data_IF_493106294396
#
_entry.id   IF_493106294396
#
_cell.length_a   1.000
_cell.length_b   1.000
_cell.length_c   1.000
_cell.angle_alpha   90.00
_cell.angle_beta   90.00
_cell.angle_gamma   90.00
#
_symmetry.space_group_name_H-M   'P 1'
#
loop_
_entity.id
_entity.type
_entity.pdbx_description
1 polymer ?
#
# COMPACT_ATOMS: atom_id res chain seq x y z
N UNK A 1 16.92 -14.20 6.18
CA UNK A 1 16.00 -13.66 5.38
C UNK A 1 15.12 -12.49 5.87
N UNK A 2 14.93 -11.58 5.44
CA UNK A 2 14.43 -10.72 5.85
C UNK A 2 12.69 -10.66 6.00
N UNK A 3 12.11 -10.71 7.72
CA UNK A 3 10.83 -11.21 8.17
C UNK A 3 10.29 -9.91 7.72
N UNK A 4 9.17 -9.75 6.78
CA UNK A 4 8.67 -9.05 6.15
C UNK A 4 7.38 -8.49 7.29
N UNK A 5 7.20 -9.19 8.18
CA UNK A 5 6.21 -8.45 9.34
C UNK A 5 7.07 -7.97 10.54
N UNK A 6 8.60 -7.82 10.33
CA UNK A 6 9.14 -7.43 11.38
C UNK A 6 9.67 -6.14 10.74
N UNK A 7 10.27 -6.00 9.59
CA UNK A 7 10.43 -5.13 8.92
C UNK A 7 9.01 -3.89 8.94
N UNK A 8 7.53 -4.70 8.22
CA UNK A 8 6.53 -3.37 8.61
C UNK A 8 5.82 -3.08 10.14
N UNK A 9 6.62 -3.84 10.86
CA UNK A 9 6.60 -3.29 11.99
C UNK A 9 7.55 -2.44 12.29
N UNK A 10 8.73 -2.41 12.02
CA UNK A 10 10.21 -1.13 11.78
C UNK A 10 9.72 0.06 11.20
N UNK A 11 8.92 -0.33 10.41
CA UNK A 11 8.10 1.55 9.65
C UNK A 11 7.21 1.84 10.49
N UNK A 12 6.66 0.79 11.18
CA UNK A 12 5.03 1.54 11.87
C UNK A 12 5.59 1.94 12.69
N UNK A 13 6.41 1.11 13.87
CA UNK A 13 6.85 1.85 14.79
C UNK A 13 8.32 2.56 14.85
N UNK A 14 8.53 3.49 13.85
CA UNK A 14 9.66 4.13 13.60
C UNK A 14 9.37 5.18 14.46
N UNK A 15 10.61 5.27 15.29
CA UNK A 15 10.33 6.78 16.75
C UNK A 15 8.83 6.47 17.26
N UNK A 16 9.10 5.30 18.10
CA UNK A 16 8.25 5.31 19.00
C UNK A 16 6.83 5.65 18.07
N UNK A 17 6.44 5.35 16.95
CA UNK A 17 5.03 5.12 16.28
C UNK A 17 4.88 6.60 15.73
N UNK A 18 5.64 7.83 15.34
CA UNK A 18 5.70 9.02 15.41
C UNK A 18 4.73 9.10 13.60
N UNK A 19 5.06 7.94 13.13
CA UNK A 19 4.41 8.14 11.83
C UNK A 19 2.63 7.71 12.18
N UNK A 20 2.85 6.69 12.81
CA UNK A 20 1.10 6.60 13.51
C UNK A 20 0.13 7.32 13.82
N UNK A 21 0.78 8.57 15.09
CA UNK A 21 0.67 8.84 16.11
C UNK A 21 0.68 10.40 14.79
N UNK A 22 1.55 11.13 14.04
CA UNK A 22 0.87 11.98 12.84
C UNK A 22 -0.29 11.48 12.13
N UNK A 23 0.10 10.04 11.25
CA UNK A 23 -1.30 9.92 11.16
C UNK A 23 -2.73 9.86 11.40
N UNK A 24 -2.91 9.64 12.94
CA UNK A 24 -4.15 9.59 13.49
C UNK A 24 -4.24 11.23 13.76
N UNK A 25 -3.06 12.09 14.72
CA UNK A 25 -3.49 13.37 14.52
C UNK A 25 -4.16 14.27 13.23
N UNK A 26 -3.82 13.55 12.42
CA UNK A 26 -4.29 14.41 10.98
C UNK A 26 -5.66 13.93 10.50
N UNK A 27 -6.76 12.85 11.12
CA UNK A 27 -7.53 12.37 11.21
C UNK A 27 -7.28 11.49 9.77
N UNK A 28 -6.29 10.69 9.85
CA UNK A 28 -6.10 9.87 8.47
C UNK A 28 -7.15 8.59 8.39
N UNK A 29 -7.53 8.03 9.53
CA UNK A 29 -8.70 7.28 9.29
C UNK A 29 -9.74 7.69 9.25
N UNK A 30 -10.67 9.07 9.10
CA UNK A 30 -11.35 9.57 8.60
C UNK A 30 -11.33 9.69 7.68
N UNK A 31 -10.29 10.47 6.85
CA UNK A 31 -10.29 9.94 5.43
C UNK A 31 -9.99 8.66 4.68
N UNK A 32 -9.54 7.97 5.71
CA UNK A 32 -9.47 6.71 4.29
C UNK A 32 -11.02 6.20 4.48
N UNK A 33 -11.97 6.02 5.58
CA UNK A 33 -13.11 5.81 5.77
C UNK A 33 -14.00 6.85 4.12
N UNK A 34 -13.71 8.10 4.56
CA UNK A 34 -14.56 8.96 3.28
C UNK A 34 -14.30 8.81 1.92
N UNK A 35 -13.26 7.93 2.25
CA UNK A 35 -12.63 7.65 0.52
C UNK A 35 -12.96 6.19 0.18
N UNK A 36 -13.42 5.46 1.10
CA UNK A 36 -13.59 4.04 1.15
C UNK A 36 -14.13 3.49 -0.28
N UNK A 37 -15.22 3.81 -1.28
CA UNK A 37 -15.69 3.38 -2.21
C UNK A 37 -14.90 4.04 -3.33
N UNK A 38 -13.93 5.28 -3.32
CA UNK A 38 -12.96 5.65 -4.02
C UNK A 38 -11.95 4.24 -3.96
N UNK A 39 -11.18 4.17 -3.24
CA UNK A 39 -10.37 3.21 -2.69
C UNK A 39 -10.58 1.42 -3.49
N UNK A 40 -11.88 1.09 -3.31
CA UNK A 40 -12.67 0.13 -3.47
C UNK A 40 -11.86 0.23 -4.86
N UNK A 41 -12.55 1.00 -5.77
CA UNK A 41 -11.87 1.25 -7.46
C UNK A 41 -10.59 1.20 -8.20
N UNK A 42 -9.74 1.47 -6.99
CA UNK A 42 -8.03 1.34 -6.73
C UNK A 42 -7.58 -0.04 -6.97
N UNK A 43 -8.58 -1.51 -6.37
CA UNK A 43 -8.57 -2.67 -6.42
C UNK A 43 -8.96 -3.38 -7.50
N UNK A 44 -10.00 -2.69 -8.57
CA UNK A 44 -10.77 -3.32 -9.39
C UNK A 44 -10.28 -3.53 -10.47
N UNK A 45 -9.11 -2.36 -10.70
CA UNK A 45 -8.71 -2.49 -12.29
C UNK A 45 -7.38 -4.04 -11.82
N UNK A 46 -6.96 -4.16 -10.59
CA UNK A 46 -6.30 -4.90 -10.80
C UNK A 46 -6.48 -6.69 -10.71
N UNK A 47 -7.53 -6.64 -10.04
CA UNK A 47 -8.88 -8.08 -10.01
C UNK A 47 -9.45 -8.14 -11.46
N UNK A 48 -9.98 -7.31 -12.01
CA UNK A 48 -10.46 -7.34 -13.68
C UNK A 48 -9.15 -8.11 -14.46
N UNK A 49 -7.91 -7.96 -14.37
CA UNK A 49 -7.07 -8.09 -14.77
C UNK A 49 -6.49 -9.35 -14.70
N UNK A 50 -6.66 -9.48 -13.33
CA UNK A 50 -6.05 -10.93 -13.00
C UNK A 50 -7.02 -12.07 -12.17
N UNK A 51 -8.44 -12.03 -12.72
CA UNK A 51 -9.99 -12.98 -12.50
C UNK A 51 -9.23 -13.76 -11.82
N UNK A 52 -8.62 -14.30 -10.82
CA UNK A 52 -8.66 -15.56 -9.99
C UNK A 52 -9.27 -16.88 -10.69
N UNK A 53 -8.98 -17.99 -11.24
CA UNK A 53 -8.73 -18.83 -12.06
C UNK A 53 -8.86 -19.69 -10.99
N UNK A 54 -7.68 -19.48 -10.21
CA UNK A 54 -8.21 -20.72 -8.25
C UNK A 54 -7.36 -20.10 -7.18
N UNK A 55 -8.23 -19.70 -6.47
CA UNK A 55 -8.37 -18.64 -4.86
C UNK A 55 -7.10 -19.82 -4.01
N UNK A 56 -7.20 -20.79 -4.69
CA UNK A 56 -6.27 -22.12 -3.79
C UNK A 56 -4.46 -22.16 -4.03
N UNK A 57 -4.06 -21.03 -4.91
CA UNK A 57 -2.46 -20.93 -5.47
C UNK A 57 -2.25 -19.45 -4.69
N UNK A 58 -1.80 -19.05 -3.66
CA UNK A 58 -1.17 -18.26 -2.96
C UNK A 58 -0.02 -18.94 -2.79
N UNK A 59 0.76 -19.43 -3.90
CA UNK A 59 2.16 -19.50 -3.88
C UNK A 59 3.03 -18.75 -3.16
N UNK A 60 3.84 -19.54 -1.92
CA UNK A 60 4.42 -18.83 -0.99
C UNK A 60 5.49 -17.57 -2.20
N UNK A 61 5.61 -16.44 -1.72
CA UNK A 61 6.04 -15.38 -2.35
C UNK A 61 6.72 -15.94 -4.02
N UNK A 62 5.17 -15.67 -5.07
CA UNK A 62 5.85 -16.48 -6.18
C UNK A 62 6.77 -15.38 -7.11
N UNK A 63 7.69 -15.23 -7.55
CA UNK A 63 8.53 -14.53 -7.85
C UNK A 63 7.63 -13.43 -8.43
N UNK A 64 8.06 -12.06 -7.72
CA UNK A 64 7.09 -10.71 -8.23
C UNK A 64 7.59 -10.95 -9.94
N UNK A 65 6.69 -10.23 -10.54
CA UNK A 65 6.86 -10.09 -12.38
C UNK A 65 6.94 -8.73 -12.46
N UNK A 66 7.72 -8.00 -13.28
CA UNK A 66 7.85 -6.53 -13.67
C UNK A 66 6.71 -6.19 -13.78
N UNK A 67 5.40 -7.02 -14.36
CA UNK A 67 4.08 -6.37 -14.45
C UNK A 67 2.97 -6.37 -13.09
N UNK A 68 3.45 -7.23 -12.09
CA UNK A 68 2.97 -6.85 -10.51
C UNK A 68 3.69 -5.98 -9.78
N UNK A 69 4.97 -5.31 -10.03
CA UNK A 69 5.78 -4.41 -9.72
C UNK A 69 5.20 -3.35 -10.32
N UNK A 70 4.31 -3.19 -11.92
CA UNK A 70 3.86 -2.12 -12.46
C UNK A 70 2.19 -1.81 -11.68
N UNK A 71 1.65 -2.84 -11.75
CA UNK A 71 0.56 -2.65 -11.32
C UNK A 71 0.36 -2.73 -9.60
N UNK A 72 1.45 -2.59 -8.74
CA UNK A 72 1.34 -2.57 -7.70
C UNK A 72 1.70 -0.96 -7.55
N UNK A 73 2.47 -0.32 -8.76
CA UNK A 73 2.97 1.27 -8.27
C UNK A 73 1.41 1.92 -9.14
N UNK A 74 0.83 1.51 -9.82
CA UNK A 74 -0.22 1.93 -10.75
C UNK A 74 -1.57 1.74 -9.37
N UNK A 75 -0.98 1.09 -8.39
CA UNK A 75 -2.36 0.72 -6.68
C UNK A 75 -2.04 1.78 -5.81
N UNK A 76 -0.48 1.60 -5.81
CA UNK A 76 -0.36 2.96 -5.31
C UNK A 76 -0.60 4.35 -5.65
N UNK A 77 0.13 4.63 -6.62
CA UNK A 77 -0.81 5.98 -7.11
C UNK A 77 -2.10 6.09 -7.02
N UNK A 78 -3.13 5.12 -7.26
CA UNK A 78 -4.36 5.33 -6.92
C UNK A 78 -4.94 5.57 -5.44
N UNK A 79 -4.54 5.17 -4.71
CA UNK A 79 -4.76 5.19 -3.41
C UNK A 79 -4.16 6.71 -3.09
N UNK A 80 -2.65 6.84 -3.25
CA UNK A 80 -1.96 8.25 -2.50
C UNK A 80 -2.71 9.18 -3.12
N UNK A 81 -3.31 9.19 -4.72
CA UNK A 81 -4.00 10.31 -5.42
C UNK A 81 -5.69 10.60 -4.80
N UNK A 82 -6.21 9.35 -4.55
CA UNK A 82 -7.56 9.30 -3.50
C UNK A 82 -7.27 10.29 -2.08
N UNK A 83 -6.40 9.67 -1.64
CA UNK A 83 -6.48 10.06 0.06
C UNK A 83 -5.82 11.90 -0.04
N UNK A 84 -5.32 12.28 -1.09
CA UNK A 84 -4.69 13.54 -1.43
C UNK A 84 -6.09 14.46 -1.36
N UNK A 85 -7.04 13.90 -2.10
CA UNK A 85 -8.47 14.60 -2.08
C UNK A 85 -9.17 14.83 -0.61
N UNK A 86 -8.58 14.35 0.00
CA UNK A 86 -8.98 14.74 1.84
C UNK A 86 -8.06 16.03 2.49
N UNK A 87 -8.83 16.81 3.54
CA UNK A 87 -8.49 17.99 3.88
C UNK A 87 -7.05 17.86 3.89
N UNK A 88 -6.25 17.18 4.88
CA UNK A 88 -5.24 16.89 5.16
C UNK A 88 -4.61 16.01 4.40
N UNK A 89 -3.43 16.57 3.88
CA UNK A 89 -2.40 15.72 3.08
C UNK A 89 -1.67 14.66 3.65
N UNK A 90 -1.37 15.09 5.09
CA UNK A 90 -0.21 14.03 5.87
C UNK A 90 -0.75 12.66 5.42
N UNK A 91 -1.96 12.66 5.60
CA UNK A 91 -2.51 10.95 5.23
C UNK A 91 -1.77 10.29 4.23
N UNK A 92 -1.99 11.00 3.26
CA UNK A 92 -1.73 10.54 1.59
C UNK A 92 -0.23 10.28 1.37
N UNK A 93 0.46 11.11 1.97
CA UNK A 93 2.05 11.06 2.23
C UNK A 93 3.05 9.89 3.42
N UNK A 94 2.09 9.29 4.19
CA UNK A 94 2.62 8.48 4.96
C UNK A 94 2.48 7.23 4.17
N UNK A 95 0.85 7.30 3.98
CA UNK A 95 0.54 6.26 2.85
C UNK A 95 1.31 6.26 1.53
N UNK A 96 2.01 7.16 1.32
CA UNK A 96 2.94 6.73 0.03
C UNK A 96 4.41 6.22 0.38
N UNK A 97 4.53 6.94 1.62
CA UNK A 97 6.06 6.29 2.03
C UNK A 97 5.90 4.98 2.80
N UNK A 98 4.85 4.28 3.13
CA UNK A 98 4.75 3.18 3.53
C UNK A 98 4.61 1.93 2.36
N UNK A 99 3.76 2.64 1.01
CA UNK A 99 4.08 1.81 -0.36
C UNK A 99 5.84 2.05 -0.50
N UNK A 100 5.92 3.15 -0.65
CA UNK A 100 7.63 2.87 -1.23
C UNK A 100 8.47 1.75 -0.23
N UNK A 101 8.27 2.06 1.06
CA UNK A 101 8.89 0.60 2.09
C UNK A 101 8.46 -0.44 1.68
N UNK A 102 7.27 -1.07 1.13
CA UNK A 102 6.92 -2.54 1.14
C UNK A 102 7.38 -2.38 -0.70
N UNK A 103 7.67 -1.45 -1.84
CA UNK A 103 8.09 -1.81 -3.03
C UNK A 103 9.48 -1.92 -2.79
N UNK A 104 10.09 -1.85 -1.76
CA UNK A 104 11.75 -2.43 -1.64
C UNK A 104 11.60 -3.52 -0.72
N UNK A 105 10.90 -3.63 -0.14
CA UNK A 105 10.67 -5.24 0.44
C UNK A 105 10.25 -6.09 -0.32
N UNK A 106 10.03 -6.05 -1.34
CA UNK A 106 9.22 -7.10 -2.26
C UNK A 106 10.25 -6.78 -3.28
N UNK A 107 10.91 -6.17 -3.92
CA UNK A 107 12.62 -6.66 -4.65
C UNK A 107 12.17 -5.65 -5.91
N UNK A 108 10.79 -5.42 -5.84
CA UNK A 108 11.19 -5.05 -7.48
C UNK A 108 11.71 -3.61 -8.52
N UNK A 109 12.93 -3.68 -7.46
CA UNK A 109 13.90 -2.54 -7.70
C UNK A 109 14.93 -3.79 -8.76
N UNK A 110 14.48 -4.92 -8.17
CA UNK A 110 15.53 -5.59 -8.75
C UNK A 110 15.27 -6.59 -10.04
N UNK A 111 14.24 -6.06 -10.73
CA UNK A 111 13.50 -6.98 -12.30
C UNK A 111 13.79 -6.18 -13.33
#
# INVERSE_FOLDING_TARGET
GVNVSESLMEFVCEKDGDRVAMFIAENGFECIKSQQDNLQKCSSDIVNKHKPTNFNAIPALAKITKEQCTEYQSFQKCVVDTLEGCTEKTPANIVDAFFKFVYKLIQCKNL
#
